data_IF_564384301321
#
_entry.id   IF_564384301321
#
_cell.length_a   1.000
_cell.length_b   1.000
_cell.length_c   1.000
_cell.angle_alpha   90.00
_cell.angle_beta   90.00
_cell.angle_gamma   90.00
#
_symmetry.space_group_name_H-M   'P 1'
#
loop_
_entity.id
_entity.type
_entity.pdbx_description
1 polymer ?
#
# COMPACT_ATOMS: atom_id res chain seq x y z
N UNK A 1 7.20 -7.90 11.94
CA UNK A 1 6.25 -7.81 11.09
C UNK A 1 5.27 -8.28 12.62
N UNK A 2 4.14 -7.99 13.33
CA UNK A 2 3.53 -9.11 14.33
C UNK A 2 2.23 -8.87 13.78
N UNK A 3 1.40 -10.18 14.38
CA UNK A 3 0.45 -10.49 13.95
C UNK A 3 -0.26 -10.81 15.27
N UNK A 4 -1.57 -10.37 15.35
CA UNK A 4 -2.52 -10.73 16.67
C UNK A 4 -4.12 -11.90 15.68
N UNK A 5 -4.56 -12.98 16.33
CA UNK A 5 -5.23 -14.12 15.36
C UNK A 5 -6.30 -13.63 16.23
N UNK A 6 -7.75 -13.52 16.53
CA UNK A 6 -8.80 -14.01 17.35
C UNK A 6 -9.79 -14.50 16.24
N UNK A 7 -10.54 -15.35 16.52
CA UNK A 7 -11.48 -15.80 15.73
C UNK A 7 -12.37 -14.98 15.51
N UNK A 8 -12.75 -13.44 15.40
CA UNK A 8 -13.33 -12.23 14.82
C UNK A 8 -12.99 -11.47 13.62
N UNK A 9 -11.08 -11.62 14.17
CA UNK A 9 -10.35 -10.74 13.76
C UNK A 9 -8.93 -11.20 13.16
N UNK A 10 -8.34 -10.98 12.01
CA UNK A 10 -7.12 -10.68 12.32
C UNK A 10 -6.38 -9.13 11.99
N UNK A 11 -4.81 -9.18 12.59
CA UNK A 11 -4.05 -7.89 12.45
C UNK A 11 -3.24 -8.09 12.21
N UNK A 12 -2.23 -7.55 11.11
CA UNK A 12 -0.93 -7.25 11.11
C UNK A 12 -0.51 -6.39 10.98
N UNK A 13 1.24 -5.98 11.74
CA UNK A 13 1.52 -4.87 11.76
C UNK A 13 2.99 -5.01 10.82
N UNK A 14 3.04 -3.96 9.47
CA UNK A 14 4.33 -4.24 9.19
C UNK A 14 4.86 -3.05 9.28
N UNK A 15 6.59 -2.76 9.15
CA UNK A 15 7.02 -2.22 9.81
C UNK A 15 8.89 -2.58 8.95
N UNK A 16 9.42 -1.22 8.95
CA UNK A 16 10.86 -1.84 8.30
C UNK A 16 11.75 -1.12 9.64
N UNK A 17 13.29 -1.39 8.97
CA UNK A 17 14.18 -0.93 9.70
C UNK A 17 14.36 0.96 9.91
N UNK A 18 13.77 1.67 9.18
CA UNK A 18 14.25 2.54 8.92
C UNK A 18 13.59 3.90 9.43
N UNK A 19 12.30 3.29 10.36
CA UNK A 19 11.28 4.57 11.06
C UNK A 19 10.56 3.31 12.01
N UNK A 20 10.20 4.17 12.95
CA UNK A 20 9.62 3.77 13.82
C UNK A 20 7.72 3.49 13.56
N UNK A 21 7.20 3.87 12.15
CA UNK A 21 6.13 3.94 11.53
C UNK A 21 5.24 2.01 11.30
N UNK A 22 4.34 2.21 11.94
CA UNK A 22 3.75 0.47 11.95
C UNK A 22 2.79 0.63 10.64
N UNK A 23 2.53 -0.01 9.83
CA UNK A 23 1.08 0.09 9.25
C UNK A 23 0.13 -1.48 9.64
N UNK A 24 -0.65 -0.93 10.10
CA UNK A 24 -1.56 -2.04 10.74
C UNK A 24 -3.12 -2.47 8.93
N UNK A 25 -2.96 -3.85 9.17
CA UNK A 25 -3.98 -4.25 8.37
C UNK A 25 -4.82 -5.15 9.18
N UNK A 26 -5.98 -5.12 8.82
CA UNK A 26 -6.87 -5.90 9.78
C UNK A 26 -8.30 -5.84 8.69
N UNK A 27 -8.10 -7.43 9.12
CA UNK A 27 -9.39 -8.72 8.43
C UNK A 27 -10.34 -8.28 9.20
N UNK A 28 -11.50 -8.17 8.60
CA UNK A 28 -12.65 -8.72 10.04
C UNK A 28 -13.39 -9.99 9.52
N UNK A 29 -13.57 -10.99 10.28
CA UNK A 29 -14.88 -11.44 9.88
C UNK A 29 -15.98 -11.33 9.03
N UNK A 30 -17.06 -10.85 9.72
CA UNK A 30 -18.01 -10.50 9.93
C UNK A 30 -18.04 -9.09 8.43
N UNK A 31 -17.02 -9.10 8.16
CA UNK A 31 -17.03 -8.22 6.49
C UNK A 31 -16.47 -8.80 5.95
N UNK A 32 -17.79 -9.14 4.76
CA UNK A 32 -17.23 -10.25 3.29
C UNK A 32 -17.35 -9.17 2.66
N UNK A 33 -18.43 -8.28 2.70
CA UNK A 33 -18.23 -7.09 1.38
C UNK A 33 -16.44 -5.99 1.21
N UNK A 34 -16.37 -5.68 0.29
CA UNK A 34 -15.22 -4.68 0.14
C UNK A 34 -15.66 -3.18 0.39
N UNK A 35 -14.12 -2.24 1.27
CA UNK A 35 -14.77 -0.99 1.51
C UNK A 35 -15.05 -0.39 0.72
N UNK A 36 -15.57 0.51 1.08
CA UNK A 36 -16.08 2.08 0.41
C UNK A 36 -14.87 2.69 0.10
N UNK A 37 -13.81 2.57 -0.76
CA UNK A 37 -12.64 3.42 -1.05
C UNK A 37 -12.86 4.81 -1.63
N UNK A 38 -14.07 5.29 -2.00
CA UNK A 38 -14.61 7.07 -2.52
C UNK A 38 -13.80 6.44 -3.67
N UNK A 39 -13.14 7.66 -4.31
CA UNK A 39 -12.39 8.30 -5.00
C UNK A 39 -10.52 8.47 -4.93
N UNK A 40 -10.47 7.31 -3.91
CA UNK A 40 -9.11 6.89 -3.89
C UNK A 40 -8.17 8.28 -3.55
N UNK A 41 -8.83 9.39 -2.53
CA UNK A 41 -8.07 10.82 -2.38
C UNK A 41 -7.17 10.88 -1.38
N UNK A 42 -7.39 10.03 -0.77
CA UNK A 42 -6.34 9.12 0.82
C UNK A 42 -5.84 8.47 0.28
N UNK A 43 -4.48 8.13 0.57
CA UNK A 43 -3.36 7.65 0.22
C UNK A 43 -2.15 7.48 0.75
N UNK A 44 -1.27 6.74 1.08
CA UNK A 44 0.01 5.79 2.14
C UNK A 44 0.87 6.55 1.29
N UNK A 45 2.59 7.39 0.97
CA UNK A 45 3.31 7.49 0.18
C UNK A 45 4.71 6.89 0.87
N UNK A 46 5.26 6.50 -0.07
CA UNK A 46 6.48 5.55 0.29
C UNK A 46 7.34 6.31 -0.33
N UNK A 47 8.84 6.80 0.05
CA UNK A 47 9.83 7.15 -0.28
C UNK A 47 10.91 6.24 -0.40
N UNK A 48 11.19 5.55 -2.05
CA UNK A 48 12.16 4.86 -2.62
C UNK A 48 13.35 4.68 -2.35
N UNK A 49 14.18 4.35 -2.13
CA UNK A 49 15.62 4.38 -1.84
C UNK A 49 16.24 4.07 -3.25
N UNK A 50 15.92 3.58 -4.53
CA UNK A 50 15.63 3.52 -5.52
C UNK A 50 14.73 3.26 -6.55
N UNK A 51 14.31 4.67 -7.25
CA UNK A 51 13.20 5.07 -7.50
C UNK A 51 12.92 4.55 -9.38
N UNK A 52 14.49 4.46 -9.97
CA UNK A 52 13.76 3.57 -11.13
C UNK A 52 13.77 2.11 -10.78
N UNK A 53 14.58 1.54 -10.09
CA UNK A 53 14.14 0.13 -9.84
C UNK A 53 13.33 -0.32 -9.14
N UNK A 54 12.29 0.39 -7.95
CA UNK A 54 11.28 0.40 -8.12
C UNK A 54 9.95 0.48 -8.77
N UNK A 55 10.14 1.50 -9.71
CA UNK A 55 9.79 1.85 -10.99
C UNK A 55 9.12 0.65 -11.94
N UNK A 56 10.55 -0.02 -11.94
CA UNK A 56 10.77 -1.16 -13.13
C UNK A 56 9.97 -2.64 -12.53
N UNK A 57 10.50 -2.20 -10.77
CA UNK A 57 9.41 -3.92 -10.56
C UNK A 57 7.99 -3.78 -10.28
N UNK A 58 7.31 -2.54 -10.25
CA UNK A 58 6.10 -2.25 -9.97
C UNK A 58 5.14 -2.87 -11.63
N UNK A 59 6.12 -2.06 -12.83
CA UNK A 59 5.60 -2.39 -13.77
C UNK A 59 5.71 -3.84 -14.31
N UNK A 60 6.63 -4.50 -13.69
CA UNK A 60 6.66 -5.82 -13.83
C UNK A 60 5.17 -6.43 -13.10
N UNK A 61 5.00 -6.09 -12.09
CA UNK A 61 3.98 -6.47 -11.30
C UNK A 61 2.86 -5.88 -11.59
N UNK A 62 2.54 -5.25 -12.73
CA UNK A 62 1.40 -4.72 -13.43
C UNK A 62 0.55 -4.20 -12.29
N UNK A 63 1.35 -3.36 -11.55
CA UNK A 63 0.21 -2.60 -10.34
C UNK A 63 0.47 -1.10 -10.36
N UNK A 64 1.05 -0.56 -11.37
CA UNK A 64 1.28 0.91 -11.78
C UNK A 64 -0.27 0.97 -12.68
N UNK A 65 -1.29 2.11 -11.62
CA UNK A 65 -2.64 2.55 -11.47
C UNK A 65 -2.47 4.43 -12.20
N UNK A 66 -1.39 4.96 -12.30
CA UNK A 66 -0.97 6.26 -12.39
C UNK A 66 0.37 6.79 -12.60
N UNK A 67 0.75 7.41 -13.51
CA UNK A 67 1.80 8.21 -13.51
C UNK A 67 1.40 9.83 -13.40
N UNK A 68 2.69 10.32 -13.09
CA UNK A 68 2.81 11.93 -13.10
C UNK A 68 4.38 12.12 -13.36
N UNK A 69 4.35 12.29 -15.08
CA UNK A 69 6.05 12.49 -14.75
C UNK A 69 5.90 13.71 -14.59
N UNK A 70 5.36 14.85 -14.88
CA UNK A 70 6.08 15.90 -14.23
C UNK A 70 6.57 16.35 -12.86
N UNK A 71 5.44 15.62 -12.24
CA UNK A 71 6.24 15.66 -10.60
C UNK A 71 7.02 14.30 -10.41
N UNK A 72 7.31 13.71 -11.07
CA UNK A 72 8.14 12.35 -11.35
C UNK A 72 7.73 11.65 -10.11
N UNK A 73 6.43 11.40 -10.20
CA UNK A 73 5.86 10.27 -8.54
C UNK A 73 5.01 9.35 -9.72
N UNK A 74 4.70 8.10 -8.99
CA UNK A 74 3.57 7.40 -9.62
C UNK A 74 2.88 6.69 -8.93
N UNK A 75 1.62 6.27 -8.99
CA UNK A 75 0.95 5.46 -7.91
C UNK A 75 0.56 3.99 -8.39
N UNK A 76 0.99 3.20 -7.21
CA UNK A 76 0.69 2.00 -7.43
C UNK A 76 -0.83 1.47 -6.78
N UNK A 77 -1.16 0.29 -6.89
CA UNK A 77 -2.72 -0.20 -6.59
C UNK A 77 -2.49 -1.76 -6.00
N UNK A 78 -2.80 -1.49 -4.00
CA UNK A 78 -2.69 -2.77 -4.07
C UNK A 78 -3.85 -3.74 -4.34
N UNK A 79 -3.86 -5.65 -3.80
CA UNK A 79 -4.79 -6.11 -4.11
C UNK A 79 -6.29 -5.62 -3.61
N UNK A 80 -6.53 -4.89 -3.06
CA UNK A 80 -7.58 -4.39 -2.34
C UNK A 80 -8.40 -3.15 -2.53
N UNK A 81 -7.29 -2.65 -3.62
CA UNK A 81 -7.80 -1.65 -4.42
C UNK A 81 -6.99 -0.19 -3.91
N UNK A 82 -6.48 0.16 -2.57
CA UNK A 82 -5.77 1.40 -2.39
C UNK A 82 -4.58 1.80 -3.06
N UNK A 83 -4.61 3.08 -3.47
CA UNK A 83 -3.70 4.15 -4.10
C UNK A 83 -2.67 4.06 -3.24
N UNK A 84 -1.03 3.90 -3.53
CA UNK A 84 -0.07 3.87 -2.93
C UNK A 84 0.73 4.59 -3.60
N UNK A 85 1.38 6.33 -2.84
CA UNK A 85 2.48 7.04 -3.88
C UNK A 85 3.51 6.70 -4.14
N UNK A 86 4.44 6.57 -4.93
CA UNK A 86 6.04 6.01 -5.27
C UNK A 86 6.46 7.43 -5.22
N UNK A 87 7.62 7.72 -4.17
CA UNK A 87 8.45 8.93 -4.31
C UNK A 87 9.66 8.90 -4.42
N UNK A 88 10.60 9.51 -5.44
CA UNK A 88 12.18 9.49 -5.54
C UNK A 88 12.66 9.84 -4.30
#
# INVERSE_FOLDING_TARGET
MRRKNTDDFIIVYLSNDVSDFELELTWLKDHPQPYNLGECEFHLAFQAEDYEAAHKKHKEMRCICFENEAMGIYFIVDPDGYWLEILP
#
